data_IF_280018952849
#
_entry.id   IF_280018952849
#
_cell.length_a   1.000
_cell.length_b   1.000
_cell.length_c   1.000
_cell.angle_alpha   90.00
_cell.angle_beta   90.00
_cell.angle_gamma   90.00
#
_symmetry.space_group_name_H-M   'P 1'
#
loop_
_entity.id
_entity.type
_entity.pdbx_description
1 polymer ?
#
# COMPACT_ATOMS: atom_id res chain seq x y z
N UNK A 1 -2.52 -4.62 20.81
CA UNK A 1 -1.98 -3.68 20.27
C UNK A 1 -2.87 -3.02 19.60
N UNK A 2 -2.64 -1.39 19.89
CA UNK A 2 -4.12 -0.39 19.92
C UNK A 2 -4.57 -0.04 18.20
N UNK A 3 -5.92 -0.43 18.27
CA UNK A 3 -6.37 0.65 16.79
C UNK A 3 -5.69 1.59 16.00
N UNK A 4 -5.02 2.09 16.84
CA UNK A 4 -4.07 3.40 16.19
C UNK A 4 -2.88 2.92 15.66
N UNK A 5 -1.58 2.16 16.50
CA UNK A 5 -1.11 1.11 16.13
C UNK A 5 -1.43 0.47 14.84
N UNK A 6 -2.16 -0.13 14.80
CA UNK A 6 -2.50 -1.49 13.34
C UNK A 6 -2.85 -0.50 12.27
N UNK A 7 -3.26 1.27 12.57
CA UNK A 7 -3.46 1.44 11.22
C UNK A 7 -1.93 2.02 11.21
N UNK A 8 -1.13 2.52 11.74
CA UNK A 8 0.19 3.80 11.22
C UNK A 8 0.80 2.00 10.59
N UNK A 9 0.89 0.97 11.23
CA UNK A 9 1.71 -0.47 10.36
C UNK A 9 0.76 -0.54 9.14
N UNK A 10 -0.52 -0.17 8.79
CA UNK A 10 -1.15 -0.67 7.70
C UNK A 10 -0.57 0.58 6.88
N UNK A 11 -0.51 1.70 7.21
CA UNK A 11 -0.34 2.41 6.09
C UNK A 11 0.98 2.74 5.49
N UNK A 12 2.11 2.04 6.97
CA UNK A 12 3.17 1.67 6.17
C UNK A 12 3.59 0.61 5.42
N UNK A 13 2.89 -0.15 5.84
CA UNK A 13 2.79 -1.73 4.62
C UNK A 13 2.30 -1.26 3.54
N UNK A 14 1.36 -0.32 3.30
CA UNK A 14 0.39 -0.22 1.68
C UNK A 14 1.92 1.12 1.02
N UNK A 15 2.51 1.72 1.90
CA UNK A 15 3.33 2.54 1.19
C UNK A 15 4.43 1.48 0.50
N UNK A 16 5.13 0.53 1.28
CA UNK A 16 6.21 -0.34 1.46
C UNK A 16 5.82 -0.79 -0.26
N UNK A 17 4.53 -1.18 -0.40
CA UNK A 17 3.91 -2.37 -1.53
C UNK A 17 3.66 -1.52 -2.39
N UNK A 18 3.62 -0.29 -2.22
CA UNK A 18 3.12 0.70 -3.74
C UNK A 18 4.64 1.26 -4.29
N UNK A 19 5.64 1.45 -2.82
CA UNK A 19 7.12 1.83 -3.46
C UNK A 19 7.62 0.96 -4.18
N UNK A 20 7.63 -0.37 -3.30
CA UNK A 20 7.73 -1.86 -4.60
C UNK A 20 7.96 -1.51 -5.62
N UNK A 21 6.85 -1.86 -6.71
CA UNK A 21 5.53 -2.04 -7.49
C UNK A 21 6.27 -0.50 -8.42
N UNK A 22 6.06 0.32 -7.70
CA UNK A 22 6.78 1.53 -8.51
C UNK A 22 8.11 1.43 -9.25
N UNK A 23 8.84 0.80 -8.17
CA UNK A 23 10.45 0.25 -8.46
C UNK A 23 10.74 -0.25 -10.03
N UNK A 24 9.52 -1.47 -9.74
CA UNK A 24 9.39 -2.37 -10.99
C UNK A 24 9.00 -1.33 -11.88
N UNK A 25 8.44 -0.77 -11.82
CA UNK A 25 7.49 -0.12 -13.10
C UNK A 25 8.67 0.78 -13.75
N UNK A 26 10.03 1.31 -13.32
CA UNK A 26 10.69 2.44 -13.91
C UNK A 26 11.99 1.68 -14.16
N UNK A 27 12.25 0.69 -13.67
CA UNK A 27 13.60 -0.54 -13.75
C UNK A 27 12.98 -0.98 -15.42
N UNK A 28 14.11 -0.14 -16.51
CA UNK A 28 13.13 -0.83 -17.58
C UNK A 28 13.79 -2.20 -18.14
N UNK A 29 14.57 -3.04 -17.51
CA UNK A 29 14.85 -4.83 -17.58
C UNK A 29 13.99 -5.20 -16.64
N UNK A 30 13.16 -5.01 -16.15
CA UNK A 30 11.66 -5.07 -15.61
C UNK A 30 9.95 -5.41 -16.05
N UNK A 31 10.70 -5.34 -17.23
CA UNK A 31 9.66 -5.19 -17.93
C UNK A 31 8.40 -6.29 -18.04
N UNK A 32 8.76 -7.58 -17.86
CA UNK A 32 7.91 -8.60 -17.61
C UNK A 32 7.06 -8.74 -16.87
N UNK A 33 7.79 -7.96 -15.97
CA UNK A 33 6.83 -7.62 -14.47
C UNK A 33 5.99 -6.79 -14.41
N UNK A 34 6.10 -5.61 -15.69
CA UNK A 34 5.10 -4.60 -14.99
C UNK A 34 3.15 -4.75 -14.84
N UNK A 35 2.82 -6.09 -15.16
CA UNK A 35 1.54 -6.35 -14.93
C UNK A 35 1.70 -6.48 -13.33
N UNK A 36 2.57 -7.46 -12.57
CA UNK A 36 2.38 -7.52 -11.29
C UNK A 36 2.74 -6.17 -10.62
N UNK A 37 3.96 -4.95 -11.06
CA UNK A 37 4.34 -3.99 -10.65
C UNK A 37 2.97 -2.91 -10.56
N UNK A 38 2.31 -3.29 -11.62
CA UNK A 38 0.90 -2.21 -11.17
C UNK A 38 -0.36 -2.83 -10.45
N UNK A 39 0.02 -4.19 -10.10
CA UNK A 39 -0.64 -4.41 -9.16
C UNK A 39 -0.37 -4.40 -8.03
N UNK A 40 0.75 -4.20 -7.38
CA UNK A 40 1.50 -4.33 -6.21
C UNK A 40 0.66 -2.68 -5.78
N UNK A 41 0.92 -1.69 -6.61
CA UNK A 41 0.71 -0.49 -6.75
C UNK A 41 -1.01 -0.28 -6.59
N UNK A 42 -1.51 -0.52 -7.02
CA UNK A 42 -3.04 -0.59 -6.79
C UNK A 42 -3.30 -1.34 -5.71
N UNK A 43 -2.90 -2.29 -4.94
CA UNK A 43 -2.86 -3.15 -3.81
C UNK A 43 -2.35 -1.64 -2.75
N UNK A 44 -1.07 -1.17 -2.73
CA UNK A 44 -0.48 -0.60 -1.85
C UNK A 44 -1.62 0.66 -1.46
N UNK A 45 -2.11 1.29 -2.71
CA UNK A 45 -3.16 2.57 -2.59
C UNK A 45 -4.52 1.81 -1.91
N UNK A 46 -5.16 0.64 -2.37
CA UNK A 46 -6.09 0.09 -1.45
C UNK A 46 -5.96 -0.01 0.45
N UNK A 47 -4.26 -0.24 0.19
CA UNK A 47 -4.40 -0.84 1.73
C UNK A 47 -4.51 0.43 2.72
N UNK A 48 -4.00 1.82 1.97
CA UNK A 48 -3.72 2.87 2.67
C UNK A 48 -4.84 3.50 2.76
N UNK A 49 -6.29 3.40 1.28
CA UNK A 49 -7.31 3.74 1.95
C UNK A 49 -8.12 3.33 2.74
N UNK A 50 -7.99 1.68 3.08
CA UNK A 50 -9.09 1.08 3.87
C UNK A 50 -8.51 1.14 5.70
N UNK A 51 -6.91 2.01 5.55
CA UNK A 51 -6.10 2.10 6.66
C UNK A 51 -7.00 3.24 7.32
N UNK A 52 -7.46 4.29 6.22
CA UNK A 52 -8.02 5.86 6.31
C UNK A 52 -9.69 5.73 7.03
N UNK A 53 -10.11 4.28 6.46
CA UNK A 53 -11.51 3.91 6.70
C UNK A 53 -11.72 3.70 8.45
N UNK A 54 -10.69 3.09 8.89
CA UNK A 54 -10.45 2.76 10.18
C UNK A 54 -10.32 3.48 11.15
N UNK A 55 -9.37 4.77 10.67
CA UNK A 55 -9.70 6.24 11.30
C UNK A 55 -11.10 6.40 11.81
N UNK A 56 -12.28 6.68 11.02
CA UNK A 56 -13.26 7.27 10.94
C UNK A 56 -14.75 5.84 12.18
N UNK A 57 -14.44 4.90 12.33
CA UNK A 57 -14.97 3.84 13.09
C UNK A 57 -13.88 4.00 14.80
N UNK A 58 -12.71 4.47 14.65
CA UNK A 58 -12.64 4.86 16.20
C UNK A 58 -13.20 6.23 16.97
N UNK A 59 -13.94 6.84 16.48
CA UNK A 59 -14.51 8.61 16.70
C UNK A 59 -15.81 8.38 16.88
N UNK A 60 -16.55 7.03 16.65
CA UNK A 60 -17.91 6.98 16.77
C UNK A 60 -18.50 6.25 17.95
#
# INVERSE_FOLDING_TARGET
MSMSSIRKWLIFLGIVIFAVGLTFMIIEELTSYKTISMIMMVVGIVIIIISNFFRRRSHD
#
